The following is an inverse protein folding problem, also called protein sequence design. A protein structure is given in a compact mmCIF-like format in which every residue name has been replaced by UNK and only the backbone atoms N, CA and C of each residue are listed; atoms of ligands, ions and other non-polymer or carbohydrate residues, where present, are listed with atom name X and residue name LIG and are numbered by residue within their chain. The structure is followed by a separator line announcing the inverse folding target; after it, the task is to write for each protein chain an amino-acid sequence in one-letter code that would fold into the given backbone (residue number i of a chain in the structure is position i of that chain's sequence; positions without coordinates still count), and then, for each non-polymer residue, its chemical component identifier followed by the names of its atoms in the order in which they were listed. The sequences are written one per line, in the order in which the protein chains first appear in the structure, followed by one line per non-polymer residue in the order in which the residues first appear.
data_IF_762763135890
#
_entry.id   IF_762763135890
#
_cell.length_a   1.000
_cell.length_b   1.000
_cell.length_c   1.000
_cell.angle_alpha   90.00
_cell.angle_beta   90.00
_cell.angle_gamma   90.00
#
_symmetry.space_group_name_H-M   'P 1'
#
loop_
_entity.id
_entity.type
_entity.pdbx_description
1 polymer ?
#
# COMPACT_ATOMS: atom_id res chain seq x y z
N UNK A 1 -22.14 7.74 -17.99
CA UNK A 1 -21.93 6.38 -17.22
C UNK A 1 -20.64 6.72 -16.39
N UNK A 2 -20.79 6.09 -14.97
CA UNK A 2 -19.72 5.96 -14.55
C UNK A 2 -18.85 4.63 -14.65
N UNK A 3 -17.57 5.08 -15.00
CA UNK A 3 -16.34 4.36 -14.95
C UNK A 3 -16.14 3.98 -13.35
N UNK A 4 -16.17 2.66 -13.26
CA UNK A 4 -15.91 1.51 -11.76
C UNK A 4 -14.48 1.27 -11.80
N UNK A 5 -13.67 1.49 -12.67
CA UNK A 5 -12.39 1.01 -12.72
C UNK A 5 -12.00 2.03 -11.61
N UNK A 6 -10.56 1.36 -11.09
CA UNK A 6 -10.23 2.36 -9.94
C UNK A 6 -8.33 1.75 -10.93
N UNK A 7 -8.17 2.63 -11.04
CA UNK A 7 -6.55 2.19 -11.59
C UNK A 7 -5.74 1.11 -10.65
N UNK A 8 -4.30 0.69 -11.09
CA UNK A 8 -4.01 0.02 -10.55
C UNK A 8 -2.91 0.85 -9.76
N UNK A 9 -2.65 2.34 -10.11
CA UNK A 9 -1.53 2.93 -9.21
C UNK A 9 -2.74 3.55 -8.09
N UNK A 10 -3.82 3.78 -8.60
CA UNK A 10 -4.99 4.06 -7.76
C UNK A 10 -4.76 3.52 -6.56
N UNK A 11 -4.96 1.99 -6.53
CA UNK A 11 -5.18 1.13 -5.70
C UNK A 11 -4.16 1.02 -4.54
N UNK A 12 -2.92 0.78 -5.13
CA UNK A 12 -1.80 1.32 -4.21
C UNK A 12 -1.61 2.23 -3.49
N UNK A 13 -1.72 3.34 -4.18
CA UNK A 13 -1.69 4.66 -3.19
C UNK A 13 -2.90 4.85 -2.09
N UNK A 14 -4.61 4.71 -2.85
CA UNK A 14 -5.14 4.11 -1.67
C UNK A 14 -4.65 3.70 -0.46
N UNK A 15 -4.43 2.87 -0.94
CA UNK A 15 -3.75 1.35 0.57
C UNK A 15 -3.12 1.60 1.41
N UNK A 16 -1.43 2.29 0.52
CA UNK A 16 -0.85 2.82 1.60
C UNK A 16 -0.76 3.78 2.16
N UNK A 17 -1.56 4.83 1.38
CA UNK A 17 -1.87 5.94 2.47
C UNK A 17 -2.95 5.46 3.62
N UNK A 18 -4.12 4.61 3.16
CA UNK A 18 -4.57 3.79 4.34
C UNK A 18 -3.92 3.33 5.18
N UNK A 19 -2.80 2.73 4.65
CA UNK A 19 -1.99 1.69 5.89
C UNK A 19 -1.38 3.27 7.07
N UNK A 20 -1.00 4.20 6.53
CA UNK A 20 -0.02 4.97 7.17
C UNK A 20 -1.20 5.94 8.16
N UNK A 21 -2.38 6.00 7.55
CA UNK A 21 -3.40 6.60 8.26
C UNK A 21 -3.61 5.91 9.64
N UNK A 22 -4.10 4.90 9.66
CA UNK A 22 -3.99 4.04 10.41
C UNK A 22 -2.90 3.79 11.15
N UNK A 23 -1.68 3.80 11.29
CA UNK A 23 -0.70 4.06 11.63
C UNK A 23 -0.79 5.36 12.73
N UNK A 24 -0.91 6.57 12.17
CA UNK A 24 -0.98 7.65 12.90
C UNK A 24 -2.17 7.31 13.82
N UNK A 25 -3.02 6.58 13.73
CA UNK A 25 -4.19 6.39 14.72
C UNK A 25 -4.06 5.64 15.64
N UNK A 26 -2.77 5.07 15.70
CA UNK A 26 -2.65 3.77 16.47
C UNK A 26 -3.16 2.62 16.21
N UNK A 27 -3.98 1.87 15.09
CA UNK A 27 -4.42 0.89 14.49
C UNK A 27 -3.83 0.39 13.85
N UNK A 28 -2.77 -0.48 14.50
CA UNK A 28 -1.58 -1.38 13.88
C UNK A 28 -2.13 -2.52 13.28
N UNK A 29 -3.14 -3.37 13.77
CA UNK A 29 -3.61 -4.32 12.98
C UNK A 29 -3.89 -3.83 11.73
N UNK A 30 -4.92 -2.81 11.33
CA UNK A 30 -5.38 -2.35 10.05
C UNK A 30 -4.46 -1.95 9.55
N UNK A 31 -3.34 -1.10 9.92
CA UNK A 31 -1.95 -0.64 9.22
C UNK A 31 -1.02 -1.87 8.49
N UNK A 32 -0.75 -2.50 9.30
CA UNK A 32 -0.75 -3.88 8.67
C UNK A 32 -1.35 -4.45 7.27
N UNK A 33 -2.61 -4.44 7.81
CA UNK A 33 -3.85 -4.93 6.19
C UNK A 33 -3.53 -4.40 5.51
N UNK A 34 -3.34 -3.21 5.51
CA UNK A 34 -3.52 -2.02 4.43
C UNK A 34 -2.03 -2.00 3.54
N UNK A 35 -0.82 -2.01 4.54
CA UNK A 35 -0.10 -1.51 4.12
C UNK A 35 1.03 -2.98 3.32
N UNK A 36 0.43 -4.20 4.19
CA UNK A 36 0.31 -5.57 3.33
C UNK A 36 0.04 -6.04 1.56
N UNK A 37 -1.20 -5.17 1.74
CA UNK A 37 -1.85 -5.11 0.58
C UNK A 37 -1.62 -4.71 -0.22
N UNK A 38 -1.01 -3.14 0.17
CA UNK A 38 -0.23 -2.39 -0.93
C UNK A 38 1.11 -2.97 -1.70
N UNK A 39 1.80 -3.43 -1.15
CA UNK A 39 3.03 -4.09 -1.52
C UNK A 39 2.96 -5.42 -2.08
N UNK A 40 1.29 -5.75 -2.24
CA UNK A 40 1.40 -7.10 -3.56
C UNK A 40 0.22 -6.74 -3.99
N UNK A 41 0.14 -5.41 -4.32
CA UNK A 41 -1.21 -4.96 -4.99
C UNK A 41 -0.57 -5.48 -6.20
N UNK A 42 -1.67 -4.93 -7.65
CA UNK A 42 -1.01 -5.17 -9.02
C UNK A 42 0.08 -4.36 -9.55
N UNK A 43 0.01 -3.19 -9.17
CA UNK A 43 0.89 -1.99 -9.37
C UNK A 43 2.18 -2.20 -8.68
N UNK A 44 2.37 -2.31 -7.64
CA UNK A 44 3.59 -2.55 -7.00
C UNK A 44 3.85 -4.20 -7.42
N UNK A 45 3.61 -5.15 -7.90
CA UNK A 45 4.54 -6.41 -8.35
C UNK A 45 4.36 -6.28 -9.81
N UNK A 46 3.90 -5.09 -10.43
CA UNK A 46 4.10 -5.32 -12.05
C UNK A 46 4.44 -3.93 -12.77
N UNK A 47 3.77 -3.07 -13.29
CA UNK A 47 4.61 -0.99 -13.40
C UNK A 47 5.11 -0.72 -12.42
N UNK A 48 4.78 -0.71 -11.32
CA UNK A 48 5.26 0.56 -10.18
C UNK A 48 6.39 -0.55 -9.45
N UNK A 49 6.77 -1.76 -9.89
CA UNK A 49 7.56 -2.22 -8.55
C UNK A 49 9.14 -1.37 -8.68
N UNK A 50 9.31 -0.51 -9.67
CA UNK A 50 10.74 0.22 -9.83
C UNK A 50 10.02 1.32 -9.02
N UNK A 51 8.97 2.24 -8.59
CA UNK A 51 8.18 3.39 -8.39
C UNK A 51 9.35 2.95 -6.70
N UNK A 52 9.55 4.82 -6.59
CA UNK A 52 9.77 5.42 -5.07
C UNK A 52 9.14 4.53 -4.25
N UNK A 53 7.72 4.69 -3.81
CA UNK A 53 6.50 4.92 -3.11
C UNK A 53 6.79 3.25 -3.22
N UNK A 54 6.42 2.42 -3.71
CA UNK A 54 6.58 0.86 -3.45
C UNK A 54 7.58 0.42 -2.81
N UNK A 55 8.93 1.67 -2.90
CA UNK A 55 9.98 1.11 -2.21
C UNK A 55 10.13 1.22 -1.37
N UNK A 56 9.37 2.54 -0.83
CA UNK A 56 8.81 3.20 0.49
C UNK A 56 7.88 2.14 1.55
N UNK A 57 7.03 1.48 0.55
CA UNK A 57 6.05 0.28 1.27
C UNK A 57 7.04 -0.50 1.72
N UNK A 58 7.46 -1.31 0.88
CA UNK A 58 8.56 -2.49 1.27
C UNK A 58 9.21 -2.29 2.55
N UNK A 59 9.46 -1.48 2.47
CA UNK A 59 10.65 -0.78 3.33
C UNK A 59 9.98 -0.77 5.00
N UNK A 60 8.79 -0.30 4.69
CA UNK A 60 7.53 0.07 5.84
C UNK A 60 7.29 -1.38 6.48
N UNK A 61 7.18 -2.19 5.50
CA UNK A 61 6.40 -3.60 6.23
C UNK A 61 8.17 -4.37 6.95
N UNK A 62 9.28 -4.26 6.24
CA UNK A 62 10.41 -4.37 6.94
C UNK A 62 10.31 -4.19 8.14
N UNK A 63 10.55 -3.27 8.31
CA UNK A 63 10.63 -2.25 9.58
C UNK A 63 9.74 -2.49 10.47
N UNK A 64 8.23 -2.84 10.37
CA UNK A 64 7.55 -3.41 11.28
C UNK A 64 7.90 -4.84 11.77
N UNK A 65 8.41 -5.73 10.89
CA UNK A 65 8.03 -7.05 10.49
C UNK A 65 7.17 -7.23 10.39
N UNK A 66 6.46 -6.83 9.36
CA UNK A 66 5.72 -7.66 8.47
C UNK A 66 5.59 -8.14 7.12
N UNK A 67 6.72 -8.44 7.12
CA UNK A 67 7.24 -9.01 5.80
C UNK A 67 6.74 -10.48 6.00
#
# INVERSE_FOLDING_TARGET
MQNFYISITDEFYSLFYLGLYCEIRGESSKAETYMKAAVASKYAVGPGAGDYMTSCARVHCKLRGWA
#
